data_IF_420192419902
#
_entry.id   IF_420192419902
#
_cell.length_a   1.000
_cell.length_b   1.000
_cell.length_c   1.000
_cell.angle_alpha   90.00
_cell.angle_beta   90.00
_cell.angle_gamma   90.00
#
_symmetry.space_group_name_H-M   'P 1'
#
loop_
_entity.id
_entity.type
_entity.pdbx_description
1 polymer ?
#
# COMPACT_ATOMS: atom_id res chain seq x y z
N UNK A 1 10.64 1.80 -37.05
CA UNK A 1 10.91 2.41 -35.89
C UNK A 1 11.99 0.76 -35.18
N UNK A 2 12.96 0.99 -35.30
CA UNK A 2 13.91 -0.81 -34.55
C UNK A 2 13.67 -0.43 -33.37
N UNK A 3 13.08 -1.21 -32.34
CA UNK A 3 13.05 -1.75 -31.33
C UNK A 3 14.37 -2.46 -31.07
N UNK A 4 15.09 -2.00 -29.85
CA UNK A 4 16.31 -1.72 -29.62
C UNK A 4 16.01 -4.00 -29.13
N UNK A 5 17.14 -4.73 -29.78
CA UNK A 5 16.94 -6.23 -29.65
C UNK A 5 17.47 -6.34 -28.08
N UNK A 6 15.96 -7.15 -27.90
CA UNK A 6 15.90 -7.22 -25.89
C UNK A 6 17.30 -8.18 -25.89
N UNK A 7 18.07 -7.76 -24.86
CA UNK A 7 19.37 -8.84 -24.55
C UNK A 7 19.26 -10.02 -24.25
N UNK A 8 19.88 -10.99 -25.08
CA UNK A 8 20.04 -12.45 -25.38
C UNK A 8 19.57 -13.13 -23.72
N UNK A 9 18.17 -13.76 -24.30
CA UNK A 9 17.42 -14.53 -22.88
C UNK A 9 19.17 -15.36 -22.41
N UNK A 10 19.16 -15.57 -21.28
CA UNK A 10 20.00 -16.91 -20.60
C UNK A 10 19.46 -18.11 -21.52
N UNK A 11 21.14 -19.28 -21.43
CA UNK A 11 20.28 -20.28 -22.14
C UNK A 11 20.19 -21.36 -20.85
N UNK A 12 19.32 -21.72 -21.43
CA UNK A 12 18.44 -23.43 -20.37
C UNK A 12 19.71 -23.79 -19.61
N UNK A 13 19.42 -23.43 -18.12
CA UNK A 13 20.37 -24.13 -17.23
C UNK A 13 20.14 -24.81 -16.07
N UNK A 14 20.36 -25.73 -15.29
CA UNK A 14 19.66 -26.17 -14.09
C UNK A 14 18.10 -26.02 -13.93
N UNK A 15 17.38 -25.58 -13.35
CA UNK A 15 15.64 -25.39 -13.30
C UNK A 15 15.67 -24.15 -14.15
N UNK A 16 16.14 -23.36 -14.57
CA UNK A 16 15.71 -22.76 -15.53
C UNK A 16 15.85 -23.15 -17.14
N UNK A 17 14.47 -22.61 -17.35
CA UNK A 17 14.21 -23.15 -18.95
C UNK A 17 13.71 -22.49 -19.46
N UNK A 18 14.40 -20.98 -20.80
CA UNK A 18 13.68 -20.07 -21.32
C UNK A 18 12.23 -20.02 -21.88
N UNK A 19 11.66 -21.44 -22.46
CA UNK A 19 10.72 -21.79 -23.00
C UNK A 19 9.45 -21.69 -21.44
N UNK A 20 9.90 -22.23 -20.74
CA UNK A 20 8.87 -21.51 -19.43
C UNK A 20 8.42 -20.32 -18.99
N UNK A 21 9.56 -19.43 -19.61
CA UNK A 21 9.66 -18.06 -19.32
C UNK A 21 8.03 -17.19 -19.57
N UNK A 22 7.14 -17.40 -18.37
CA UNK A 22 5.30 -16.40 -18.78
C UNK A 22 5.84 -15.13 -18.20
N UNK A 23 5.47 -14.25 -18.76
CA UNK A 23 5.33 -12.68 -18.60
C UNK A 23 3.74 -12.64 -17.20
N UNK A 24 4.32 -12.96 -15.84
CA UNK A 24 3.78 -13.39 -15.52
C UNK A 24 2.82 -11.68 -14.17
N UNK A 25 3.76 -10.91 -14.17
CA UNK A 25 3.53 -10.11 -13.34
C UNK A 25 3.69 -8.36 -13.92
N UNK A 26 3.51 -7.51 -13.62
CA UNK A 26 3.92 -5.93 -13.85
C UNK A 26 4.53 -5.37 -12.30
N UNK A 27 6.00 -5.37 -12.51
CA UNK A 27 7.02 -4.93 -11.31
C UNK A 27 7.78 -4.19 -11.80
N UNK A 28 7.94 -3.22 -11.10
CA UNK A 28 8.74 -2.16 -11.51
C UNK A 28 9.71 -1.44 -9.98
N UNK A 29 10.61 -1.18 -10.41
CA UNK A 29 11.12 -0.50 -9.22
C UNK A 29 12.32 0.90 -9.36
N UNK A 30 12.32 1.50 -8.98
CA UNK A 30 13.28 2.82 -9.04
C UNK A 30 13.93 2.78 -7.23
N UNK A 31 15.16 3.29 -7.38
CA UNK A 31 16.10 3.46 -6.09
C UNK A 31 17.62 4.05 -6.58
N UNK A 32 17.37 5.17 -5.62
CA UNK A 32 18.63 5.59 -5.08
C UNK A 32 19.74 5.51 -4.60
N UNK A 33 20.70 5.12 -5.31
CA UNK A 33 21.87 3.99 -4.66
C UNK A 33 22.35 4.45 -3.62
N UNK A 34 22.41 5.84 -3.33
CA UNK A 34 23.44 6.97 -2.07
C UNK A 34 22.27 6.84 -1.59
N UNK A 35 20.59 6.42 -1.14
CA UNK A 35 20.03 6.36 -0.20
C UNK A 35 19.28 8.35 -0.17
N UNK A 36 19.54 8.92 -0.89
CA UNK A 36 18.98 10.45 -1.19
C UNK A 36 17.57 10.31 -1.86
N UNK A 37 16.79 10.69 -0.25
CA UNK A 37 15.16 11.02 -0.69
C UNK A 37 14.86 11.99 -1.73
N UNK A 38 14.14 11.71 -1.94
CA UNK A 38 13.54 12.92 -3.28
C UNK A 38 12.06 12.80 -3.97
N UNK A 39 11.27 13.60 -4.51
CA UNK A 39 9.94 13.62 -4.95
C UNK A 39 10.22 12.72 -6.43
N UNK A 40 11.10 13.31 -6.92
CA UNK A 40 11.54 12.42 -8.38
C UNK A 40 11.61 10.81 -8.45
N UNK A 41 11.95 10.02 -7.66
CA UNK A 41 11.98 8.81 -7.22
C UNK A 41 10.38 8.37 -7.22
N UNK A 42 9.22 9.02 -6.85
CA UNK A 42 7.74 9.07 -6.75
C UNK A 42 7.61 8.79 -8.36
N UNK A 43 7.95 10.30 -8.62
CA UNK A 43 7.53 10.16 -9.85
C UNK A 43 7.84 9.42 -11.05
N UNK A 44 9.16 8.69 -11.19
CA UNK A 44 9.67 8.18 -11.70
C UNK A 44 9.04 6.45 -11.41
N UNK A 45 8.78 6.18 -10.29
CA UNK A 45 7.95 5.04 -10.05
C UNK A 45 6.37 5.17 -10.64
N UNK A 46 6.02 6.13 -10.49
CA UNK A 46 4.38 6.60 -11.34
C UNK A 46 4.64 6.24 -12.46
N UNK A 47 5.82 6.78 -13.42
CA UNK A 47 5.81 6.25 -14.66
C UNK A 47 6.25 4.98 -15.14
N UNK A 48 7.07 4.66 -14.15
CA UNK A 48 7.31 2.77 -14.11
C UNK A 48 6.29 2.23 -14.45
N UNK A 49 5.02 2.36 -13.75
CA UNK A 49 3.74 1.88 -13.01
C UNK A 49 3.22 2.27 -14.59
N UNK A 50 3.25 3.40 -15.11
CA UNK A 50 2.30 4.16 -16.50
C UNK A 50 2.81 3.10 -17.54
N UNK A 51 4.06 2.88 -17.87
CA UNK A 51 5.07 1.96 -18.47
C UNK A 51 4.44 0.62 -18.38
N UNK A 52 3.38 0.14 -17.86
CA UNK A 52 3.41 -1.08 -17.46
C UNK A 52 2.40 -1.63 -17.51
N UNK A 53 1.36 -0.27 -18.24
CA UNK A 53 0.27 -0.50 -18.35
C UNK A 53 -0.91 -1.24 -19.07
N UNK A 54 -0.05 -1.71 -20.02
CA UNK A 54 -0.20 -3.01 -20.93
C UNK A 54 0.17 -4.50 -20.21
N UNK A 55 0.19 -4.61 -19.24
CA UNK A 55 0.37 -5.51 -17.74
C UNK A 55 -1.07 -5.42 -17.33
N UNK A 56 -1.78 -4.56 -17.07
CA UNK A 56 -2.75 -4.85 -16.25
C UNK A 56 -4.26 -5.26 -17.07
N UNK A 57 -4.96 -5.64 -16.41
CA UNK A 57 -6.50 -6.29 -17.22
C UNK A 57 -7.30 -5.15 -16.89
N UNK A 58 -8.12 -5.03 -18.32
CA UNK A 58 -9.13 -3.92 -17.97
C UNK A 58 -10.73 -4.70 -17.96
N UNK A 59 -11.21 -4.45 -16.82
CA UNK A 59 -12.97 -5.39 -16.93
C UNK A 59 -13.97 -4.70 -17.42
N UNK A 60 -14.89 -5.29 -17.40
CA UNK A 60 -15.76 -4.81 -18.22
C UNK A 60 -16.53 -3.25 -18.32
N UNK A 61 -15.82 -3.02 -17.23
CA UNK A 61 -15.87 -1.21 -17.15
C UNK A 61 -14.51 -0.78 -17.77
N UNK A 62 -14.22 0.20 -18.36
CA UNK A 62 -12.83 0.78 -18.60
C UNK A 62 -12.42 1.38 -17.93
N UNK A 63 -13.03 2.42 -16.74
CA UNK A 63 -11.98 2.62 -15.52
C UNK A 63 -11.97 1.87 -14.49
N UNK A 64 -12.20 0.47 -14.31
CA UNK A 64 -11.62 -0.57 -13.34
C UNK A 64 -10.63 -1.54 -13.89
N UNK A 65 -9.84 -1.40 -13.32
CA UNK A 65 -8.58 -2.58 -13.17
C UNK A 65 -8.38 -3.96 -12.18
N UNK A 66 -7.42 -4.87 -12.44
CA UNK A 66 -7.57 -5.71 -11.32
C UNK A 66 -6.65 -4.80 -10.20
N UNK A 67 -5.82 -3.73 -10.63
CA UNK A 67 -5.40 -2.94 -9.43
C UNK A 67 -4.17 -2.40 -9.77
N UNK A 68 -3.60 -1.85 -9.43
CA UNK A 68 -2.25 -1.02 -9.57
C UNK A 68 -1.88 -0.39 -7.81
N UNK A 69 -0.62 -0.04 -7.84
CA UNK A 69 -0.05 0.25 -6.61
C UNK A 69 1.52 0.60 -6.67
N UNK A 70 2.23 1.49 -5.58
CA UNK A 70 3.01 1.93 -5.28
C UNK A 70 3.26 1.97 -3.85
N UNK A 71 5.00 1.33 -3.51
CA UNK A 71 5.56 1.82 -2.19
C UNK A 71 6.52 2.05 -2.26
N UNK A 72 6.77 3.25 -1.35
CA UNK A 72 7.93 4.14 -0.57
C UNK A 72 8.20 3.98 0.79
N UNK A 73 9.22 4.11 1.14
CA UNK A 73 9.65 4.87 2.19
C UNK A 73 8.71 5.88 2.92
N UNK A 74 8.85 5.77 4.16
CA UNK A 74 8.15 6.36 5.19
C UNK A 74 8.47 7.86 5.39
N UNK A 75 7.37 8.92 4.56
CA UNK A 75 7.51 10.21 4.31
C UNK A 75 7.49 10.82 5.23
N UNK A 76 8.96 10.87 6.19
CA UNK A 76 9.01 11.90 7.43
C UNK A 76 8.19 13.00 7.61
N UNK A 77 8.70 13.54 7.24
CA UNK A 77 8.57 15.20 7.22
C UNK A 77 7.39 15.53 6.89
N UNK A 78 7.19 15.08 5.37
CA UNK A 78 5.27 15.25 4.62
C UNK A 78 4.83 14.93 6.20
N UNK A 79 4.46 13.52 6.97
CA UNK A 79 3.46 12.78 7.70
C UNK A 79 3.51 14.07 8.79
N UNK A 80 5.18 14.21 9.44
CA UNK A 80 4.76 15.19 10.76
C UNK A 80 4.06 16.69 10.73
N UNK A 81 4.63 17.15 9.00
CA UNK A 81 3.36 17.92 9.08
C UNK A 81 2.54 17.60 8.85
N UNK A 82 1.96 16.77 8.24
CA UNK A 82 0.55 16.80 8.68
C UNK A 82 -0.35 16.36 10.07
N UNK A 83 0.56 15.83 10.40
CA UNK A 83 0.04 15.53 11.91
C UNK A 83 -0.04 16.74 12.56
N UNK A 84 1.00 17.54 12.50
CA UNK A 84 1.11 18.37 13.38
C UNK A 84 0.24 19.70 13.48
N UNK A 85 -0.26 19.48 11.86
CA UNK A 85 -1.60 20.75 11.95
C UNK A 85 -3.13 19.60 12.42
N UNK A 86 -2.92 18.66 13.16
CA UNK A 86 -4.10 18.23 13.75
C UNK A 86 -3.52 17.96 15.19
N UNK A 87 -2.67 18.90 15.85
CA UNK A 87 -2.06 19.10 17.12
C UNK A 87 -1.44 17.67 17.28
N UNK A 88 -1.12 16.57 16.49
CA UNK A 88 0.20 15.52 17.01
C UNK A 88 1.14 15.22 16.71
N UNK A 89 2.23 15.46 17.33
CA UNK A 89 3.38 15.29 17.58
C UNK A 89 3.71 13.92 17.43
N UNK A 90 4.85 13.62 16.22
CA UNK A 90 5.44 12.23 15.74
C UNK A 90 6.91 12.38 16.57
N UNK A 91 6.69 11.06 16.97
CA UNK A 91 7.99 10.54 17.56
C UNK A 91 9.40 10.52 16.50
N UNK A 92 10.34 10.42 16.99
CA UNK A 92 11.74 10.54 15.96
C UNK A 92 11.26 9.27 15.11
N UNK A 93 11.89 9.16 13.68
CA UNK A 93 12.04 8.17 12.29
C UNK A 93 12.13 6.87 13.33
N UNK A 94 12.24 5.50 12.57
CA UNK A 94 12.08 4.18 13.84
C UNK A 94 11.24 4.28 15.07
N UNK A 95 10.70 5.33 15.45
CA UNK A 95 9.77 5.37 16.88
C UNK A 95 8.22 5.43 16.45
N UNK A 96 7.92 5.49 15.42
CA UNK A 96 6.77 4.91 15.04
C UNK A 96 5.89 4.00 14.10
N UNK A 97 5.21 3.81 13.75
CA UNK A 97 4.45 3.32 12.55
C UNK A 97 3.06 3.66 11.72
N UNK A 98 3.26 3.27 10.75
CA UNK A 98 2.14 4.34 9.89
C UNK A 98 1.16 2.91 9.01
N UNK A 99 -0.20 2.80 9.33
CA UNK A 99 -1.03 1.81 9.03
C UNK A 99 -1.93 2.21 7.52
N UNK A 100 -1.79 2.07 6.49
CA UNK A 100 -2.87 2.26 5.66
C UNK A 100 -3.67 1.34 5.49
N UNK A 101 -5.24 1.80 5.70
CA UNK A 101 -6.57 1.36 5.99
C UNK A 101 -7.28 1.73 5.45
N UNK A 102 -7.86 0.73 4.56
CA UNK A 102 -9.44 0.42 3.85
C UNK A 102 -10.56 0.29 5.13
N UNK A 103 -11.42 1.56 5.39
CA UNK A 103 -12.35 1.08 5.71
C UNK A 103 -14.00 1.43 5.26
N UNK A 104 -15.01 0.53 5.74
CA UNK A 104 -16.09 0.33 5.55
C UNK A 104 -16.58 1.95 5.12
N UNK A 105 -17.13 2.12 4.06
CA UNK A 105 -18.53 3.40 4.06
C UNK A 105 -19.14 3.55 5.14
N UNK A 106 -19.90 2.69 5.38
CA UNK A 106 -20.99 2.36 6.54
C UNK A 106 -20.31 2.89 7.93
N UNK A 107 -20.99 4.15 8.54
CA UNK A 107 -20.10 4.61 9.62
C UNK A 107 -19.67 3.55 10.87
N UNK A 108 -20.90 2.87 11.55
CA UNK A 108 -20.96 1.52 12.05
C UNK A 108 -20.32 0.70 12.25
N UNK A 109 -19.88 0.29 10.74
CA UNK A 109 -18.66 -1.11 10.62
C UNK A 109 -17.68 -0.09 10.34
N UNK A 110 -17.36 1.04 9.88
CA UNK A 110 -16.08 1.78 10.22
C UNK A 110 -15.49 1.62 11.75
N UNK A 111 -16.26 2.50 12.58
CA UNK A 111 -15.96 2.65 13.85
C UNK A 111 -15.80 1.01 14.60
N UNK A 112 -16.35 0.06 14.44
CA UNK A 112 -15.97 -1.29 14.60
C UNK A 112 -14.80 -1.44 14.19
N UNK A 113 -14.40 -1.46 13.19
CA UNK A 113 -13.02 -1.90 12.18
C UNK A 113 -12.34 -0.80 13.32
N UNK A 114 -12.33 0.42 13.23
CA UNK A 114 -11.34 1.34 14.06
C UNK A 114 -10.95 0.75 15.36
N UNK A 115 -12.38 0.76 16.19
CA UNK A 115 -11.93 0.18 17.30
C UNK A 115 -11.30 -0.87 17.93
N UNK A 116 -11.07 -2.11 17.01
CA UNK A 116 -10.50 -3.11 16.81
C UNK A 116 -9.22 -3.08 16.35
N UNK A 117 -9.03 -2.45 15.93
CA UNK A 117 -7.14 -1.78 15.37
C UNK A 117 -7.22 -1.04 17.06
N UNK A 118 -7.29 -0.11 17.34
CA UNK A 118 -6.97 0.71 18.36
C UNK A 118 -6.91 -0.14 19.38
N UNK A 119 -7.69 -1.67 19.86
CA UNK A 119 -8.02 -2.15 20.76
C UNK A 119 -6.70 -3.59 20.51
N UNK A 120 -6.52 -3.46 19.60
CA UNK A 120 -4.62 -4.61 19.41
C UNK A 120 -3.93 -3.63 19.64
N UNK A 121 -3.93 -2.24 18.83
CA UNK A 121 -2.99 -1.50 19.46
C UNK A 121 -2.45 -1.53 20.69
N UNK A 122 -3.25 -1.69 21.67
CA UNK A 122 -2.98 -0.94 23.51
C UNK A 122 -2.69 -2.36 23.64
N UNK A 123 -3.56 -3.65 23.56
CA UNK A 123 -2.95 -4.96 23.64
C UNK A 123 -1.61 -5.67 23.45
N UNK A 124 -0.74 -4.80 22.14
CA UNK A 124 0.50 -5.27 21.82
C UNK A 124 1.58 -4.01 22.49
N UNK A 125 1.18 -3.72 23.42
CA UNK A 125 1.36 -2.27 24.47
C UNK A 125 2.09 -1.17 23.69
N UNK A 126 1.32 -1.01 22.91
CA UNK A 126 1.85 0.25 21.64
C UNK A 126 1.04 1.71 22.11
N UNK A 127 1.31 2.68 21.38
CA UNK A 127 0.68 4.04 21.73
C UNK A 127 0.29 4.14 20.30
N UNK A 128 -1.42 4.46 20.30
CA UNK A 128 -1.86 5.06 19.62
C UNK A 128 -1.80 6.65 19.37
N UNK A 129 -1.18 6.89 18.10
CA UNK A 129 -0.87 8.46 18.51
C UNK A 129 -2.09 9.25 17.26
N UNK A 130 -2.69 8.62 16.77
CA UNK A 130 -3.82 9.65 15.67
C UNK A 130 -3.99 8.72 14.11
N UNK A 131 -5.17 9.34 13.85
CA UNK A 131 -5.83 9.11 12.64
C UNK A 131 -5.85 10.62 11.37
N UNK A 132 -5.37 10.25 10.63
CA UNK A 132 -5.55 11.01 9.25
C UNK A 132 -6.42 10.29 8.24
N UNK A 133 -7.15 11.37 7.50
CA UNK A 133 -7.98 10.69 6.38
C UNK A 133 -6.93 11.31 5.27
N UNK A 134 -6.88 9.82 4.27
CA UNK A 134 -6.04 10.91 2.94
C UNK A 134 -6.55 11.07 2.22
N UNK A 135 -6.07 12.59 1.79
CA UNK A 135 -6.73 12.86 0.86
C UNK A 135 -6.83 12.34 -0.74
N UNK A 136 -8.24 12.08 -1.67
CA UNK A 136 -8.44 11.33 -2.78
C UNK A 136 -8.95 12.30 -3.66
N UNK A 137 -9.02 11.69 -5.01
CA UNK A 137 -9.69 12.51 -5.61
C UNK A 137 -9.93 11.10 -6.97
N UNK A 138 -11.56 11.09 -6.53
CA UNK A 138 -12.05 10.17 -7.16
C UNK A 138 -12.78 10.32 -8.60
N UNK A 139 -12.82 11.70 -8.71
CA UNK A 139 -13.21 12.47 -10.61
C UNK A 139 -12.83 11.00 -11.82
N UNK A 140 -12.13 10.53 -11.33
CA UNK A 140 -11.78 9.29 -12.47
C UNK A 140 -11.82 8.42 -12.47
N UNK A 141 -12.71 8.03 -11.36
CA UNK A 141 -13.45 6.55 -11.10
C UNK A 141 -14.94 6.32 -11.45
N UNK A 142 -15.09 5.40 -12.73
CA UNK A 142 -16.43 5.13 -13.04
C UNK A 142 -17.63 5.06 -11.46
N UNK A 143 -18.63 5.16 -12.29
CA UNK A 143 -19.22 4.72 -10.97
C UNK A 143 -19.62 3.36 -9.99
N UNK A 144 -19.34 2.27 -10.47
CA UNK A 144 -18.95 1.17 -10.11
C UNK A 144 -17.76 1.64 -9.19
N UNK A 145 -16.71 1.99 -9.14
CA UNK A 145 -15.66 2.30 -8.81
C UNK A 145 -16.14 2.96 -7.64
N UNK A 146 -16.87 4.15 -7.76
CA UNK A 146 -17.27 5.08 -6.36
C UNK A 146 -17.67 4.30 -5.47
N UNK A 147 -19.11 3.50 -5.95
CA UNK A 147 -20.03 2.81 -4.91
C UNK A 147 -18.80 1.78 -4.11
N UNK A 148 -17.85 1.33 -4.65
CA UNK A 148 -17.16 0.54 -4.03
C UNK A 148 -15.81 0.96 -3.09
N UNK A 149 -15.92 2.32 -3.71
CA UNK A 149 -14.66 2.99 -2.75
C UNK A 149 -14.67 3.05 -1.46
N UNK A 150 -13.71 2.52 -0.74
CA UNK A 150 -13.61 2.45 0.86
C UNK A 150 -13.00 3.66 1.07
N UNK A 151 -13.11 3.97 2.36
CA UNK A 151 -12.75 5.01 3.13
C UNK A 151 -10.91 4.82 3.22
N UNK A 152 -10.29 5.86 3.35
CA UNK A 152 -9.28 5.43 3.72
C UNK A 152 -8.45 6.31 4.28
N UNK A 153 -7.55 5.56 5.41
CA UNK A 153 -6.94 6.23 7.01
C UNK A 153 -6.26 5.83 6.94
N UNK A 154 -5.11 6.91 7.36
CA UNK A 154 -3.95 6.53 7.91
C UNK A 154 -4.07 6.55 9.58
N UNK A 155 -3.58 5.41 10.10
CA UNK A 155 -2.77 4.78 11.97
C UNK A 155 -1.60 5.05 11.97
N UNK A 156 -1.50 5.88 13.22
CA UNK A 156 -0.08 6.63 13.98
C UNK A 156 -0.09 5.45 14.93
N UNK A 157 0.80 4.58 14.83
CA UNK A 157 0.97 4.11 16.16
C UNK A 157 2.48 4.56 16.59
N UNK A 158 2.51 4.54 18.11
CA UNK A 158 4.12 5.16 18.68
C UNK A 158 4.38 4.25 19.46
N UNK A 159 5.93 3.74 19.46
CA UNK A 159 6.62 2.27 20.00
C UNK A 159 6.40 2.55 21.40
N UNK A 160 5.88 1.82 21.87
CA UNK A 160 5.64 1.38 23.45
C UNK A 160 7.04 1.25 24.05
N UNK A 161 6.97 1.67 25.59
CA UNK A 161 8.09 1.91 26.62
C UNK A 161 8.84 0.04 26.48
N UNK A 162 8.48 -1.17 26.18
CA UNK A 162 9.05 -2.27 26.37
C UNK A 162 9.59 -2.41 24.53
N UNK A 163 9.77 -1.67 23.35
CA UNK A 163 10.24 -1.88 22.38
C UNK A 163 11.28 -0.80 22.45
N UNK A 164 12.49 -1.27 21.80
CA UNK A 164 13.65 -0.32 21.92
C UNK A 164 14.44 -0.28 20.50
N UNK A 165 13.96 -1.31 19.83
CA UNK A 165 14.20 -1.02 18.47
C UNK A 165 13.57 -1.45 17.62
N UNK A 166 13.44 -0.76 15.92
CA UNK A 166 12.62 -0.52 14.61
C UNK A 166 12.29 -1.86 14.08
N UNK A 167 12.83 -2.76 14.86
CA UNK A 167 12.78 -4.05 14.41
C UNK A 167 12.06 -5.01 15.37
N UNK A 168 11.69 -4.57 16.25
CA UNK A 168 11.23 -5.35 17.29
C UNK A 168 9.33 -4.35 17.26
N UNK A 169 9.11 -3.48 17.03
CA UNK A 169 7.94 -1.97 16.29
C UNK A 169 7.47 -2.75 14.96
N UNK A 170 8.45 -3.47 14.01
CA UNK A 170 7.84 -3.89 12.66
C UNK A 170 7.01 -5.02 13.32
N UNK A 171 7.82 -6.05 13.96
CA UNK A 171 7.56 -7.65 14.48
C UNK A 171 5.83 -6.66 15.63
N UNK A 172 5.91 -6.31 16.26
CA UNK A 172 4.19 -5.44 16.64
C UNK A 172 3.31 -5.03 15.74
N UNK A 173 4.16 -3.97 14.66
CA UNK A 173 2.95 -3.91 13.84
C UNK A 173 2.27 -4.79 12.62
N UNK A 174 2.90 -5.78 12.65
CA UNK A 174 2.61 -7.12 11.97
C UNK A 174 1.52 -7.51 12.92
N UNK A 175 1.55 -7.79 14.18
CA UNK A 175 0.52 -8.30 15.00
C UNK A 175 -0.34 -7.43 15.14
N UNK A 176 -0.56 -6.57 15.33
CA UNK A 176 -1.43 -5.50 15.35
C UNK A 176 -2.46 -5.95 14.40
N UNK A 177 -1.68 -5.65 12.50
CA UNK A 177 -2.27 -5.69 11.51
C UNK A 177 -2.64 -7.19 11.33
N UNK A 178 -2.39 -8.34 11.68
CA UNK A 178 -3.06 -9.55 11.96
C UNK A 178 -3.90 -9.81 12.46
N UNK A 179 -3.94 -9.27 13.85
CA UNK A 179 -4.97 -9.65 15.29
C UNK A 179 -5.63 -8.93 15.22
N UNK A 180 -5.86 -7.76 14.94
CA UNK A 180 -7.36 -6.54 14.24
C UNK A 180 -7.66 -7.18 12.92
N UNK A 181 -7.40 -7.68 11.99
CA UNK A 181 -8.24 -8.34 11.06
C UNK A 181 -8.77 -9.77 11.17
N UNK A 182 -8.68 -10.67 12.12
CA UNK A 182 -8.74 -11.65 12.77
C UNK A 182 -10.10 -11.37 13.39
N UNK A 183 -10.00 -9.97 14.41
CA UNK A 183 -11.10 -9.56 15.39
C UNK A 183 -12.22 -9.14 14.60
N UNK A 184 -11.16 -8.35 13.21
CA UNK A 184 -12.74 -7.69 12.33
C UNK A 184 -13.30 -8.71 11.91
N UNK A 185 -12.85 -10.21 11.26
CA UNK A 185 -13.77 -10.82 10.77
C UNK A 185 -14.69 -11.72 11.65
N UNK A 186 -14.22 -11.97 12.68
CA UNK A 186 -14.90 -12.07 13.58
C UNK A 186 -16.36 -11.88 14.24
N UNK A 187 -16.17 -10.69 13.77
CA UNK A 187 -17.69 -9.70 14.29
C UNK A 187 -18.65 -10.08 13.15
N UNK A 188 -18.38 -10.78 12.10
CA UNK A 188 -18.84 -10.79 10.81
C UNK A 188 -19.79 -9.72 10.30
N UNK A 189 -19.28 -8.28 10.40
CA UNK A 189 -19.95 -7.26 10.20
C UNK A 189 -20.57 -7.16 8.55
N UNK A 190 -21.82 -6.49 8.30
CA UNK A 190 -22.18 -6.92 7.20
C UNK A 190 -21.51 -6.20 5.71
N UNK A 191 -20.48 -5.28 6.28
CA UNK A 191 -19.72 -4.41 5.26
C UNK A 191 -18.32 -4.69 5.72
N UNK A 192 -18.20 -6.20 6.58
CA UNK A 192 -16.52 -6.19 7.19
C UNK A 192 -15.62 -6.87 5.85
N UNK A 193 -16.31 -7.16 4.86
CA UNK A 193 -15.40 -7.10 3.80
C UNK A 193 -14.24 -6.79 2.72
N UNK A 194 -15.15 -4.90 3.14
CA UNK A 194 -14.47 -3.91 2.61
C UNK A 194 -13.40 -3.71 3.61
N UNK A 195 -12.98 -3.97 4.68
CA UNK A 195 -12.14 -3.44 5.32
C UNK A 195 -10.39 -4.53 4.87
N UNK A 196 -9.55 -3.76 4.96
CA UNK A 196 -8.17 -4.19 4.39
C UNK A 196 -7.32 -3.23 5.11
N UNK A 197 -6.15 -3.93 5.25
CA UNK A 197 -5.10 -3.14 5.07
C UNK A 197 -3.59 -3.49 4.45
N UNK A 198 -3.66 -2.29 3.27
CA UNK A 198 -2.36 -2.83 3.07
C UNK A 198 -1.19 -2.36 2.67
N UNK A 199 -0.52 -1.72 4.09
CA UNK A 199 0.54 -1.71 4.27
C UNK A 199 0.72 -1.47 5.99
N UNK A 200 1.36 -1.67 7.06
CA UNK A 200 1.50 -1.26 8.42
C UNK A 200 2.85 -1.40 8.76
N UNK A 201 3.72 -0.70 8.78
CA UNK A 201 5.44 -0.52 8.79
C UNK A 201 5.63 0.97 9.25
N UNK A 202 6.89 0.64 10.13
CA UNK A 202 7.98 2.02 10.40
C UNK A 202 8.73 2.27 9.08
N UNK A 203 9.00 1.48 8.45
CA UNK A 203 9.82 1.71 7.13
C UNK A 203 9.46 1.76 5.76
N UNK A 204 7.80 1.36 5.77
CA UNK A 204 7.22 1.50 3.95
C UNK A 204 5.75 2.09 4.53
N UNK A 205 5.03 2.27 3.29
CA UNK A 205 3.73 3.17 2.60
C UNK A 205 3.54 2.34 1.87
N UNK A 206 2.76 1.73 1.92
CA UNK A 206 1.55 1.44 0.86
C UNK A 206 0.51 2.11 -0.19
N UNK A 207 0.35 2.91 -1.03
CA UNK A 207 -0.79 3.47 -2.06
C UNK A 207 -1.50 2.30 -2.85
N UNK A 208 -2.49 1.63 -3.00
CA UNK A 208 -2.88 1.15 -4.00
C UNK A 208 -4.18 0.79 -3.87
N UNK A 209 -5.15 0.34 -5.23
CA UNK A 209 -6.47 0.11 -5.11
C UNK A 209 -6.50 -0.36 -6.28
N UNK A 210 -7.85 -0.99 -6.64
CA UNK A 210 -8.23 -1.28 -7.79
C UNK A 210 -8.61 -0.13 -9.09
N UNK A 211 -7.28 0.73 -9.17
CA UNK A 211 -7.22 1.45 -9.94
C UNK A 211 -6.35 1.07 -11.60
N UNK A 212 -6.34 2.05 -12.86
CA UNK A 212 -5.56 2.08 -13.51
C UNK A 212 -4.13 2.92 -13.03
N UNK A 213 -3.65 2.23 -14.19
CA UNK A 213 -1.78 2.51 -13.79
C UNK A 213 -1.70 3.83 -13.47
N UNK A 214 -2.49 4.92 -14.50
CA UNK A 214 -2.29 6.59 -14.40
C UNK A 214 -3.54 6.91 -13.63
N UNK A 215 -4.33 6.21 -13.38
CA UNK A 215 -5.25 6.72 -12.15
C UNK A 215 -4.51 7.09 -10.05
N UNK A 216 -3.50 6.08 -10.42
CA UNK A 216 -2.82 6.23 -8.51
C UNK A 216 -2.32 7.26 -8.26
N UNK A 217 -1.43 7.89 -9.46
CA UNK A 217 -0.88 9.07 -9.26
C UNK A 217 -1.72 10.31 -8.67
N UNK A 218 -3.12 10.29 -9.43
CA UNK A 218 -4.48 11.18 -9.62
C UNK A 218 -5.18 11.19 -8.74
N UNK A 219 -5.49 10.02 -8.09
CA UNK A 219 -6.34 9.93 -7.16
C UNK A 219 -6.17 9.95 -5.67
N UNK A 220 -4.70 9.83 -5.40
CA UNK A 220 -3.86 10.14 -4.23
C UNK A 220 -2.96 11.28 -4.21
N UNK A 221 -3.89 12.11 -3.73
CA UNK A 221 -3.24 13.72 -3.41
C UNK A 221 -1.81 14.07 -3.42
N UNK A 222 -1.80 13.04 -1.95
CA UNK A 222 -0.25 12.85 -1.44
C UNK A 222 0.70 12.78 -2.41
N UNK A 223 0.56 11.99 -3.32
CA UNK A 223 1.52 11.29 -4.10
C UNK A 223 2.34 12.44 -5.20
N UNK A 224 1.54 13.59 -5.11
CA UNK A 224 1.49 14.99 -5.95
C UNK A 224 2.09 16.23 -4.89
N UNK A 225 2.18 15.95 -3.71
CA UNK A 225 2.96 16.82 -3.07
C UNK A 225 4.38 16.73 -2.82
N UNK A 226 5.04 17.43 -3.26
CA UNK A 226 6.86 17.64 -3.06
C UNK A 226 7.36 17.16 -2.01
N UNK A 227 6.80 17.43 -0.73
CA UNK A 227 7.15 17.40 0.46
C UNK A 227 6.95 15.62 0.47
N UNK A 228 6.30 14.74 -0.11
CA UNK A 228 6.34 13.14 -0.41
C UNK A 228 7.51 12.89 -0.66
N UNK A 229 9.00 12.67 -0.31
CA UNK A 229 10.07 12.18 -0.59
C UNK A 229 10.51 10.86 0.24
N UNK A 230 11.23 10.08 -1.05
CA UNK A 230 11.75 8.23 -0.96
C UNK A 230 13.16 8.48 -1.63
N UNK A 231 13.54 7.23 -1.01
CA UNK A 231 14.85 6.95 -2.06
C UNK A 231 14.71 5.40 -2.79
N UNK A 232 13.25 4.74 -2.21
CA UNK A 232 13.10 3.96 -3.33
C UNK A 232 11.72 3.80 -3.33
N UNK A 233 11.42 3.96 -4.66
CA UNK A 233 9.64 3.33 -5.00
C UNK A 233 9.62 2.21 -5.90
N UNK A 234 8.50 0.81 -5.36
CA UNK A 234 8.24 -0.54 -6.04
C UNK A 234 7.14 -0.17 -6.43
N UNK A 235 6.89 -0.60 -7.15
CA UNK A 235 5.38 0.07 -8.05
C UNK A 235 5.14 -2.18 -8.61
N UNK A 236 3.55 -2.29 -8.96
CA UNK A 236 2.95 -3.19 -9.16
C UNK A 236 1.70 -2.91 -9.79
N UNK A 237 1.77 -3.44 -11.23
CA UNK A 237 0.09 -2.93 -11.89
C UNK A 237 -0.27 -4.70 -12.46
N UNK A 238 -1.79 -4.83 -11.35
CA UNK A 238 -2.30 -6.03 -11.51
C UNK A 238 -1.90 -6.82 -10.26
N UNK A 239 -2.68 -6.72 -9.50
CA UNK A 239 -2.85 -8.05 -8.34
C UNK A 239 -2.35 -9.30 -8.39
N UNK A 240 -2.52 -9.90 -8.71
CA UNK A 240 -3.04 -11.50 -9.62
C UNK A 240 -2.67 -11.47 -10.59
N UNK A 241 -1.99 -13.01 -10.97
CA UNK A 241 -1.75 -13.83 -12.13
C UNK A 241 -2.36 -14.93 -12.09
N UNK A 242 -2.72 -15.43 -13.20
CA UNK A 242 -3.28 -16.65 -13.92
C UNK A 242 -3.14 -17.93 -12.77
N UNK A 243 -2.68 -17.81 -11.24
CA UNK A 243 -2.96 -18.77 -10.47
C UNK A 243 -4.33 -18.50 -9.89
N UNK A 244 -5.11 -19.41 -9.29
CA UNK A 244 -5.97 -19.25 -8.33
C UNK A 244 -5.66 -18.72 -7.25
N UNK A 245 -6.14 -17.93 -6.79
CA UNK A 245 -6.35 -17.09 -5.45
C UNK A 245 -6.47 -17.46 -4.08
N UNK A 246 -7.10 -18.78 -4.38
CA UNK A 246 -7.66 -19.43 -3.61
C UNK A 246 -6.85 -20.75 -2.75
N UNK A 247 -5.69 -21.52 -3.49
CA UNK A 247 -5.09 -22.32 -3.31
C UNK A 247 -3.46 -22.41 -3.67
N UNK A 248 -2.60 -21.57 -4.41
CA UNK A 248 -1.77 -21.51 -4.63
C UNK A 248 -0.62 -20.47 -4.64
N UNK A 249 -1.45 -19.10 -4.76
CA UNK A 249 -0.28 -18.15 -3.94
C UNK A 249 -0.36 -17.91 -2.56
N UNK A 250 0.64 -17.63 -2.08
CA UNK A 250 0.51 -16.91 -1.08
C UNK A 250 0.02 -15.87 -0.96
N UNK A 251 -1.38 -15.54 -0.34
CA UNK A 251 -2.20 -14.17 -0.37
C UNK A 251 -1.50 -13.54 0.11
N UNK A 252 -1.61 -11.50 0.19
CA UNK A 252 -1.11 -11.04 0.90
C UNK A 252 -2.40 -10.74 1.61
N UNK A 253 -3.49 -11.97 1.83
CA UNK A 253 -4.66 -11.86 2.69
C UNK A 253 -4.19 -12.92 3.75
N UNK A 254 -2.96 -13.82 3.65
CA UNK A 254 -2.66 -14.64 4.98
C UNK A 254 -2.23 -14.28 5.90
#
# INVERSE_FOLDING_TARGET
>A
MNHPALPHRPEAQGLYDPANEHDACGVGFVANIKGARNHAIIEQGLLILKNLAHRGAVGADPLASDGAGILIQIPDRFLREEMAAQDVQLPPVGQYGVGMVFLPQEPASRFACEYEIERAIKDEGQVLLGWRDVPRDNSGLGEAGKEIEPVIRQVFIGRGSGVTVTDALERKLYIIRKSSGHAIQALRLKHGKEFYVPSMSARTLVYKGLLLADQVGRYYKDLQDPRLVSALALVHQRFSTNTCLLYTSPSPRD
#
